data_IF_516107860766
#
_entry.id   IF_516107860766
#
_cell.length_a   1.000
_cell.length_b   1.000
_cell.length_c   1.000
_cell.angle_alpha   90.00
_cell.angle_beta   90.00
_cell.angle_gamma   90.00
#
_symmetry.space_group_name_H-M   'P 1'
#
loop_
_entity.id
_entity.type
_entity.pdbx_description
1 polymer ?
#
# COMPACT_ATOMS: atom_id res chain seq x y z
N UNK A 1 10.44 -11.29 -1.14
CA UNK A 1 9.69 -10.02 -0.76
C UNK A 1 9.95 -8.68 -2.10
N UNK A 2 8.42 -8.84 -2.39
CA UNK A 2 8.96 -7.63 -3.39
C UNK A 2 8.62 -6.00 -2.62
N UNK A 3 9.25 -4.83 -3.20
CA UNK A 3 8.95 -3.52 -2.50
C UNK A 3 8.90 -3.13 -3.86
N UNK A 4 7.24 -2.31 -3.71
CA UNK A 4 6.98 -1.32 -4.39
C UNK A 4 7.44 -0.38 -5.57
N UNK A 5 7.82 -0.08 -6.23
CA UNK A 5 8.28 1.22 -6.93
C UNK A 5 7.94 2.56 -6.66
N UNK A 6 8.06 3.32 -5.66
CA UNK A 6 7.70 4.66 -5.64
C UNK A 6 8.55 5.78 -5.66
N UNK A 7 8.18 7.02 -6.05
CA UNK A 7 9.16 7.85 -5.99
C UNK A 7 9.88 8.23 -4.53
N UNK A 8 10.90 9.21 -4.44
CA UNK A 8 11.82 8.58 -2.99
C UNK A 8 11.13 9.75 -2.14
N UNK A 9 10.46 9.95 -2.12
CA UNK A 9 9.24 10.90 -1.21
C UNK A 9 8.55 9.75 -0.34
N UNK A 10 8.18 8.69 -1.03
CA UNK A 10 6.89 7.93 -0.59
C UNK A 10 8.13 6.05 -0.54
N UNK A 11 7.82 5.99 0.73
CA UNK A 11 8.64 4.05 0.68
C UNK A 11 7.59 3.11 1.43
N UNK A 12 7.26 2.01 1.02
CA UNK A 12 6.79 0.74 0.76
C UNK A 12 7.45 -0.17 1.09
N UNK A 13 6.83 -0.98 1.89
CA UNK A 13 7.43 -2.13 1.78
C UNK A 13 6.79 -3.22 2.58
N UNK A 14 6.94 -4.39 2.32
CA UNK A 14 6.33 -5.45 3.21
C UNK A 14 7.27 -6.05 4.24
N UNK A 15 7.23 -6.68 5.33
CA UNK A 15 7.59 -7.33 6.02
C UNK A 15 7.18 -8.07 7.33
N UNK A 16 7.16 -9.77 7.20
CA UNK A 16 6.33 -10.56 7.93
C UNK A 16 4.43 -10.12 7.80
N UNK A 17 4.49 -10.13 6.34
CA UNK A 17 2.84 -9.59 5.85
C UNK A 17 2.27 -8.20 6.41
N UNK A 18 2.94 -7.44 7.07
CA UNK A 18 2.36 -6.08 7.42
C UNK A 18 2.99 -5.01 6.13
N UNK A 19 2.20 -4.75 5.68
CA UNK A 19 2.09 -3.98 4.73
C UNK A 19 2.68 -2.10 5.35
N UNK A 20 3.44 -1.44 5.16
CA UNK A 20 4.60 -0.55 5.34
C UNK A 20 4.49 0.75 4.43
N UNK A 21 3.47 2.19 5.13
CA UNK A 21 3.94 2.98 3.70
C UNK A 21 4.21 4.44 4.56
N UNK A 22 5.41 4.26 3.97
CA UNK A 22 5.91 5.79 4.80
C UNK A 22 5.88 6.90 3.90
N UNK A 23 5.32 8.41 4.14
CA UNK A 23 5.07 9.36 3.39
C UNK A 23 6.49 9.94 4.01
N UNK A 24 7.21 11.29 2.68
CA UNK A 24 8.06 12.06 3.25
C UNK A 24 7.53 13.24 4.17
N UNK A 25 6.26 13.60 4.00
CA UNK A 25 5.62 14.55 4.82
C UNK A 25 4.21 14.11 5.42
N UNK A 26 3.91 14.90 6.07
CA UNK A 26 1.98 14.63 6.71
C UNK A 26 1.35 14.87 5.50
N UNK A 27 0.11 13.97 4.89
CA UNK A 27 -0.38 14.01 4.29
C UNK A 27 -1.91 14.37 4.41
N UNK A 28 -2.57 15.37 3.99
CA UNK A 28 -3.94 16.06 4.34
C UNK A 28 -5.15 14.62 3.70
N UNK A 29 -4.73 13.75 2.82
CA UNK A 29 -5.28 12.59 2.96
C UNK A 29 -4.21 11.59 1.70
N UNK A 30 -4.69 10.44 2.05
CA UNK A 30 -4.32 9.40 1.34
C UNK A 30 -5.44 7.86 1.38
N UNK A 31 -5.73 7.85 -0.08
CA UNK A 31 -6.55 6.60 -0.51
C UNK A 31 -6.19 5.30 -0.58
N UNK A 32 -5.53 4.29 0.02
CA UNK A 32 -4.93 3.21 -0.26
C UNK A 32 -5.84 2.03 -0.53
N UNK A 33 -5.84 1.73 -1.63
CA UNK A 33 -6.65 0.81 -2.19
C UNK A 33 -5.34 -0.68 -2.45
N UNK A 34 -5.81 -1.62 -2.27
CA UNK A 34 -4.79 -3.14 -2.35
C UNK A 34 -5.94 -4.16 -3.03
N UNK A 35 -5.42 -4.83 -3.87
CA UNK A 35 -6.14 -5.58 -4.73
C UNK A 35 -5.27 -7.14 -4.94
N UNK A 36 -6.32 -7.84 -4.90
CA UNK A 36 -5.62 -9.40 -5.27
C UNK A 36 -5.04 -9.21 -6.71
N UNK A 37 -4.06 -9.53 -7.22
CA UNK A 37 -3.31 -9.29 -8.57
C UNK A 37 -3.93 -10.87 -9.37
N UNK A 38 -4.53 -11.56 -8.65
CA UNK A 38 -4.79 -12.48 -10.01
C UNK A 38 -6.16 -12.53 -9.66
N UNK A 39 -7.28 -12.11 -8.65
CA UNK A 39 -8.64 -12.15 -8.78
C UNK A 39 -9.22 -11.04 -9.38
N UNK A 40 -8.52 -10.04 -8.80
CA UNK A 40 -8.63 -8.40 -9.29
C UNK A 40 -9.70 -8.17 -7.73
N UNK A 41 -9.49 -8.82 -6.79
CA UNK A 41 -10.41 -8.65 -5.55
C UNK A 41 -10.02 -7.18 -4.76
N UNK A 42 -10.93 -6.40 -4.27
CA UNK A 42 -9.93 -5.48 -3.48
C UNK A 42 -10.29 -6.16 -1.94
N UNK A 43 -9.49 -6.28 -1.19
CA UNK A 43 -9.03 -6.36 0.34
C UNK A 43 -8.80 -5.81 1.52
N UNK A 44 -8.40 -4.72 0.34
CA UNK A 44 -8.49 -3.13 1.67
C UNK A 44 -8.57 -1.88 0.57
N UNK A 45 -9.72 -0.89 1.00
CA UNK A 45 -9.62 0.33 1.17
C UNK A 45 -10.22 1.24 1.59
N UNK A 46 -9.28 2.13 2.16
CA UNK A 46 -9.43 3.35 2.95
C UNK A 46 -8.47 4.14 2.90
N UNK A 47 -9.37 5.86 3.23
CA UNK A 47 -8.63 6.58 3.05
C UNK A 47 -8.69 7.01 4.44
N UNK A 48 -7.00 7.53 4.37
CA UNK A 48 -6.62 7.76 5.80
C UNK A 48 -6.22 9.97 5.98
N UNK A 49 -6.50 10.05 6.79
CA UNK A 49 -6.35 11.46 7.30
C UNK A 49 -5.28 11.81 8.14
N UNK A 50 -4.19 13.14 7.70
CA UNK A 50 -3.15 13.83 8.52
C UNK A 50 -1.87 12.91 8.89
N UNK A 51 -1.37 11.68 7.83
CA UNK A 51 -1.19 10.87 8.02
C UNK A 51 0.32 10.87 7.34
N UNK A 52 1.39 10.25 7.84
CA UNK A 52 2.74 9.98 7.58
C UNK A 52 3.41 9.08 7.61
N UNK A 53 2.16 8.02 8.04
CA UNK A 53 2.63 6.25 8.26
C UNK A 53 1.37 5.92 7.96
N UNK A 54 1.56 4.39 7.43
CA UNK A 54 0.20 3.58 7.65
C UNK A 54 0.60 2.01 7.57
N UNK A 55 0.33 1.64 8.58
CA UNK A 55 0.32 -0.25 8.55
C UNK A 55 -0.50 -0.69 8.58
N UNK A 56 -0.97 -1.99 7.40
CA UNK A 56 -1.88 -2.81 7.15
C UNK A 56 -1.64 -4.23 7.09
N UNK A 57 -2.27 -4.86 8.12
CA UNK A 57 -2.04 -6.02 8.39
C UNK A 57 -2.70 -7.21 7.56
N UNK A 58 -1.37 -7.84 6.13
CA UNK A 58 -1.73 -8.39 5.55
C UNK A 58 -2.15 -10.30 5.70
N UNK A 59 -1.75 -10.46 6.90
CA UNK A 59 -1.54 -11.72 7.67
C UNK A 59 -2.68 -12.71 7.14
N UNK A 60 -3.64 -12.18 7.35
CA UNK A 60 -4.99 -12.71 7.22
C UNK A 60 -5.18 -13.34 5.57
N UNK A 61 -4.59 -12.48 4.40
CA UNK A 61 -4.82 -12.42 2.91
C UNK A 61 -4.40 -13.73 2.67
N UNK A 62 -4.76 -14.17 1.38
CA UNK A 62 -4.47 -15.27 0.56
C UNK A 62 -2.85 -14.56 0.23
N UNK A 63 -1.85 -16.24 0.39
CA UNK A 63 -0.35 -16.04 -0.28
C UNK A 63 -0.67 -15.62 -1.80
N UNK A 64 0.50 -14.55 -2.00
CA UNK A 64 0.23 -14.37 -4.21
C UNK A 64 0.46 -12.56 -3.81
N UNK A 65 0.49 -12.53 -5.45
CA UNK A 65 0.91 -10.94 -5.30
C UNK A 65 -0.32 -9.85 -5.17
N UNK A 66 -0.35 -9.25 -4.84
CA UNK A 66 -0.92 -8.12 -4.82
C UNK A 66 -0.61 -6.70 -5.37
N UNK A 67 -1.08 -5.50 -5.76
CA UNK A 67 -1.29 -4.16 -6.20
C UNK A 67 -1.54 -3.41 -4.94
N UNK A 68 -1.29 -2.58 -5.06
CA UNK A 68 -1.32 -1.19 -4.19
C UNK A 68 -1.70 -0.01 -4.67
N UNK A 69 -2.32 0.39 -4.57
CA UNK A 69 -2.42 2.16 -5.24
C UNK A 69 -3.09 3.10 -4.21
N UNK A 70 -2.08 4.11 -4.53
CA UNK A 70 -2.31 5.04 -3.29
C UNK A 70 -2.21 6.26 -3.70
N UNK A 71 -4.05 7.07 -3.68
CA UNK A 71 -4.35 8.53 -4.05
C UNK A 71 -4.25 9.17 -3.24
N UNK A 72 -3.38 10.82 -3.60
CA UNK A 72 -2.93 11.84 -3.08
C UNK A 72 -4.07 12.68 -3.67
N UNK A 73 -3.93 13.86 -3.32
CA UNK A 73 -4.39 15.32 -4.08
C UNK A 73 -4.31 15.57 -5.40
N UNK A 74 -2.71 15.31 -5.69
CA UNK A 74 -2.05 15.09 -6.96
C UNK A 74 -1.17 14.28 -7.40
N UNK A 75 -1.45 13.02 -7.30
CA UNK A 75 -0.85 12.14 -7.79
C UNK A 75 -1.55 10.63 -7.37
N UNK A 76 -1.00 9.82 -8.21
CA UNK A 76 -1.56 8.13 -7.75
C UNK A 76 -0.54 7.67 -7.76
N UNK A 77 -0.07 6.57 -6.87
CA UNK A 77 1.28 5.58 -6.87
C UNK A 77 0.70 4.35 -7.09
N UNK A 78 1.44 3.29 -7.84
CA UNK A 78 1.13 2.32 -7.90
C UNK A 78 2.61 0.95 -7.13
N UNK A 79 1.80 0.40 -7.01
CA UNK A 79 3.16 -1.24 -7.01
C UNK A 79 2.58 -2.44 -6.70
N UNK A 80 3.36 -3.55 -6.70
CA UNK A 80 3.30 -4.52 -6.38
C UNK A 80 4.13 -5.36 -5.21
N UNK A 81 3.65 -5.92 -4.40
CA UNK A 81 4.01 -6.82 -3.67
C UNK A 81 3.72 -8.37 -3.05
N UNK A 82 3.99 -9.12 -2.63
CA UNK A 82 3.52 -10.84 -2.14
C UNK A 82 3.67 -10.92 -0.78
N UNK A 83 2.63 -11.58 -0.58
CA UNK A 83 2.51 -12.08 0.91
C UNK A 83 2.94 -13.26 0.57
N UNK A 84 3.90 -13.73 2.06
CA UNK A 84 4.12 -15.21 1.60
C UNK A 84 3.68 -16.12 2.60
#
# INVERSE_FOLDING_TARGET
MEIPIFPPSENCAILSNILNVNFDRTKDYATITVTNKATGEIVHSKTYHNTNFVMIDMSSCDKGEYTIYITLDDCLLEGIFTVQ
#
